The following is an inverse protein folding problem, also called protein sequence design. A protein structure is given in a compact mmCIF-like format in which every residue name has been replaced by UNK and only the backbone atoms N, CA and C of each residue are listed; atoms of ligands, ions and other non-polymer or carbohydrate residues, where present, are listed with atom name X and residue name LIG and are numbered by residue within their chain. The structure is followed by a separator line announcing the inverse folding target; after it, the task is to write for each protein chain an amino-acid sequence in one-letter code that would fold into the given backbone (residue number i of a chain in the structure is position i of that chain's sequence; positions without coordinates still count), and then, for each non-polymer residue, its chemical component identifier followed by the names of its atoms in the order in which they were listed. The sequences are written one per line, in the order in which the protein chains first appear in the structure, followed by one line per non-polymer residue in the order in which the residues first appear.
data_IF_931193527094
#
_entry.id   IF_931193527094
#
_cell.length_a   1.000
_cell.length_b   1.000
_cell.length_c   1.000
_cell.angle_alpha   90.00
_cell.angle_beta   90.00
_cell.angle_gamma   90.00
#
_symmetry.space_group_name_H-M   'P 1'
#
loop_
_entity.id
_entity.type
_entity.pdbx_description
1 polymer ?
#
# COMPACT_ATOMS: atom_id res chain seq x y z
N UNK A 1 -4.00 -3.02 19.96
CA UNK A 1 -4.34 -3.50 18.74
C UNK A 1 -3.31 -3.85 17.83
N UNK A 2 -3.18 -4.24 17.18
CA UNK A 2 -1.97 -4.25 15.74
C UNK A 2 -2.56 -3.07 15.17
N UNK A 3 -1.44 -2.26 14.48
CA UNK A 3 -2.10 -0.98 13.54
C UNK A 3 -2.54 -2.02 12.32
N UNK A 4 -3.69 -1.94 11.80
CA UNK A 4 -4.00 -2.01 10.88
C UNK A 4 -4.17 -0.85 9.48
N UNK A 5 -3.13 -0.69 8.66
CA UNK A 5 -4.08 0.40 7.42
C UNK A 5 -3.82 0.25 6.41
N UNK A 6 -4.44 0.60 5.16
CA UNK A 6 -4.56 0.44 3.64
C UNK A 6 -4.57 1.12 3.12
N UNK A 7 -3.86 1.15 1.92
CA UNK A 7 -3.76 2.48 0.89
C UNK A 7 -4.17 1.95 0.02
N UNK A 8 -4.51 2.79 -0.79
CA UNK A 8 -5.49 3.03 -2.31
C UNK A 8 -5.06 3.82 -3.43
N UNK A 9 -5.36 3.55 -4.27
CA UNK A 9 -5.38 4.76 -5.50
C UNK A 9 -6.47 5.36 -5.80
N UNK A 10 -6.90 6.92 -5.38
CA UNK A 10 -8.25 7.14 -5.74
C UNK A 10 -9.04 7.27 -7.06
N UNK A 11 -10.07 7.31 -7.25
CA UNK A 11 -10.37 7.13 -8.67
C UNK A 11 -11.13 8.55 -9.04
N UNK A 12 -10.61 9.34 -9.99
CA UNK A 12 -11.63 10.58 -10.41
C UNK A 12 -10.55 11.49 -10.07
N UNK A 13 -11.06 12.88 -10.28
CA UNK A 13 -10.06 13.97 -9.56
C UNK A 13 -10.24 14.44 -8.31
N UNK A 14 -9.00 14.52 -7.56
CA UNK A 14 -8.62 14.61 -6.48
C UNK A 14 -7.82 15.09 -6.19
N UNK A 15 -7.89 17.21 -6.75
CA UNK A 15 -7.34 17.79 -6.39
C UNK A 15 -7.77 18.63 -4.87
N UNK A 16 -8.86 18.10 -4.57
CA UNK A 16 -9.52 18.78 -3.43
C UNK A 16 -8.68 17.97 -1.86
N UNK A 17 -8.88 16.89 -2.06
CA UNK A 17 -8.30 15.76 -1.15
C UNK A 17 -6.61 15.98 -0.97
N UNK A 18 -5.78 16.19 -2.38
CA UNK A 18 -4.53 16.49 -2.44
C UNK A 18 -4.53 18.12 -1.23
N UNK A 19 -5.23 19.33 -1.65
CA UNK A 19 -4.86 20.24 -0.66
C UNK A 19 -5.65 20.04 0.28
N UNK A 20 -5.88 19.61 0.87
CA UNK A 20 -6.26 18.68 2.28
C UNK A 20 -5.58 18.49 3.06
N UNK A 21 -4.33 17.66 2.22
CA UNK A 21 -3.16 17.02 2.85
C UNK A 21 -3.75 15.32 3.04
N UNK A 22 -5.07 14.81 2.46
CA UNK A 22 -5.78 13.86 2.58
C UNK A 22 -4.59 12.21 1.68
N UNK A 23 -4.28 12.90 0.44
CA UNK A 23 -3.86 12.05 -0.27
C UNK A 23 -2.46 12.95 -0.55
N UNK A 24 -1.65 11.46 -1.41
CA UNK A 24 -0.17 12.32 -2.36
C UNK A 24 -0.20 12.71 -3.00
N UNK A 25 0.73 13.42 -3.71
CA UNK A 25 0.93 14.24 -5.19
C UNK A 25 0.39 12.95 -6.12
N UNK A 26 0.52 11.73 -6.11
CA UNK A 26 0.58 10.93 -7.18
C UNK A 26 -1.10 10.09 -6.74
N UNK A 27 -2.01 10.88 -6.12
CA UNK A 27 -3.12 9.74 -6.13
C UNK A 27 -3.15 8.90 -4.84
N UNK A 28 -2.56 8.73 -4.10
CA UNK A 28 -2.47 7.46 -2.80
C UNK A 28 -3.35 8.26 -2.04
N UNK A 29 -3.76 7.53 -1.32
CA UNK A 29 -4.62 7.64 0.33
C UNK A 29 -4.02 6.54 0.77
N UNK A 30 -3.71 6.89 2.46
CA UNK A 30 -3.55 5.67 3.61
C UNK A 30 -5.03 6.07 4.50
N UNK A 31 -5.69 4.97 5.14
CA UNK A 31 -6.25 5.10 6.02
C UNK A 31 -7.27 3.54 6.79
N UNK A 32 -8.21 3.46 6.87
CA UNK A 32 -8.98 2.36 6.89
C UNK A 32 -9.78 1.66 5.89
N UNK A 33 -10.26 0.64 5.17
CA UNK A 33 -10.13 0.10 4.36
C UNK A 33 -12.05 -0.20 5.06
N UNK A 34 -13.12 -0.08 4.27
CA UNK A 34 -14.39 -0.22 4.03
C UNK A 34 -14.60 -0.86 2.77
N UNK A 35 -15.37 -1.92 2.60
CA UNK A 35 -15.53 -2.91 1.31
C UNK A 35 -17.09 -3.37 1.09
N UNK A 36 -17.76 -2.91 0.37
CA UNK A 36 -18.64 -3.73 -0.15
C UNK A 36 -18.75 -4.02 -1.58
N UNK A 37 -19.13 -5.57 -1.70
CA UNK A 37 -18.23 -6.06 -2.80
C UNK A 37 -17.09 -5.69 -3.19
N UNK A 38 -16.48 -5.40 -4.55
CA UNK A 38 -15.45 -4.38 -5.50
C UNK A 38 -15.93 -3.07 -5.81
N UNK A 39 -16.23 -2.75 -4.37
CA UNK A 39 -16.46 -1.32 -4.46
C UNK A 39 -15.58 -1.08 -2.89
N UNK A 40 -13.96 -0.74 -2.89
CA UNK A 40 -13.29 -0.51 -1.84
C UNK A 40 -13.47 1.06 -1.56
N UNK A 41 -13.89 1.83 -0.31
CA UNK A 41 -12.88 3.07 0.20
C UNK A 41 -12.06 2.94 1.36
N UNK A 42 -11.46 3.56 0.80
CA UNK A 42 -10.21 4.28 2.23
C UNK A 42 -10.93 5.64 3.07
N UNK A 43 -10.88 5.39 4.05
CA UNK A 43 -12.20 6.55 4.93
C UNK A 43 -10.75 6.42 6.33
N UNK A 44 -11.06 8.17 6.83
CA UNK A 44 -10.42 8.19 8.01
C UNK A 44 -11.07 8.19 9.06
N UNK A 45 -10.45 9.30 10.15
CA UNK A 45 -10.83 8.32 11.31
C UNK A 45 -12.80 8.42 11.96
N UNK A 46 -12.97 7.87 12.51
CA UNK A 46 -14.46 8.16 12.90
C UNK A 46 -14.56 9.27 14.40
N UNK A 47 -15.41 9.85 13.45
CA UNK A 47 -15.64 11.57 14.39
C UNK A 47 -16.82 11.87 14.85
N UNK A 48 -18.11 10.37 14.72
CA UNK A 48 -19.10 10.40 15.15
C UNK A 48 -19.71 8.98 15.58
N UNK A 49 -19.95 8.21 15.93
CA UNK A 49 -20.53 7.21 16.57
C UNK A 49 -21.88 7.35 17.39
N UNK A 50 -22.91 6.35 16.59
CA UNK A 50 -24.10 5.97 17.57
C UNK A 50 -24.30 5.04 16.94
N UNK A 51 -26.19 4.57 17.59
CA UNK A 51 -26.42 3.40 17.49
C UNK A 51 -26.67 2.80 15.64
N UNK A 52 -27.15 3.54 14.99
CA UNK A 52 -27.82 4.01 14.02
C UNK A 52 -26.57 4.07 12.58
N UNK A 53 -25.73 5.14 12.85
CA UNK A 53 -24.94 4.86 12.17
C UNK A 53 -23.27 5.52 12.51
N UNK A 54 -22.35 5.73 12.02
CA UNK A 54 -21.24 5.73 12.29
C UNK A 54 -20.55 7.03 10.84
N UNK A 55 -19.75 8.24 11.16
CA UNK A 55 -19.50 8.95 10.84
C UNK A 55 -17.97 9.25 9.99
N UNK A 56 -17.04 8.75 9.19
CA UNK A 56 -16.02 9.19 9.02
C UNK A 56 -15.86 10.91 8.59
N UNK A 57 -14.35 10.87 9.17
CA UNK A 57 -14.03 12.45 8.89
C UNK A 57 -14.23 12.96 7.43
N UNK A 58 -13.94 11.87 6.69
CA UNK A 58 -13.82 11.50 4.83
C UNK A 58 -13.73 10.42 4.57
N UNK A 59 -14.39 10.06 3.33
CA UNK A 59 -14.24 8.87 2.61
C UNK A 59 -13.50 9.14 1.45
N UNK A 60 -13.21 8.17 0.34
CA UNK A 60 -12.74 8.17 -0.90
C UNK A 60 -12.67 6.96 -1.41
N UNK A 61 -13.48 6.88 -2.95
CA UNK A 61 -13.64 5.50 -3.44
C UNK A 61 -11.91 4.93 -3.96
N UNK A 62 -11.44 3.30 -3.81
CA UNK A 62 -10.37 3.63 -4.82
C UNK A 62 -10.14 2.51 -5.65
N UNK A 63 -9.12 2.49 -6.45
CA UNK A 63 -9.13 1.61 -7.57
C UNK A 63 -8.96 -0.11 -7.17
N UNK A 64 -9.84 -0.83 -6.96
CA UNK A 64 -10.01 -2.24 -6.67
C UNK A 64 -8.93 -3.19 -6.22
N UNK A 65 -8.05 -3.11 -7.70
CA UNK A 65 -6.75 -3.73 -7.99
C UNK A 65 -5.90 -3.17 -6.90
N UNK A 66 -5.71 -1.93 -6.75
CA UNK A 66 -4.56 -0.87 -5.75
C UNK A 66 -4.91 -0.88 -4.07
N UNK A 67 -5.83 -1.66 -3.97
CA UNK A 67 -5.72 -1.74 -2.58
C UNK A 67 -4.21 -2.67 -1.78
N UNK A 68 -3.87 -2.17 -0.93
CA UNK A 68 -2.66 -2.89 -0.56
C UNK A 68 -2.72 -2.45 0.88
N UNK A 69 -2.62 -3.77 2.00
CA UNK A 69 -2.17 -3.81 3.22
C UNK A 69 -1.20 -3.46 3.61
N UNK A 70 -0.68 -2.68 4.98
CA UNK A 70 0.27 -2.32 5.47
C UNK A 70 0.97 -3.87 6.12
N UNK A 71 2.15 -4.14 5.78
CA UNK A 71 2.93 -5.47 6.32
C UNK A 71 3.14 -5.33 7.83
N UNK A 72 3.12 -4.21 8.44
CA UNK A 72 3.30 -3.74 9.94
C UNK A 72 5.09 -3.70 9.66
N UNK A 73 5.60 -3.81 8.53
CA UNK A 73 7.16 -3.71 8.70
C UNK A 73 7.44 -2.38 8.07
N UNK A 74 8.33 -1.88 8.15
CA UNK A 74 9.39 -0.96 7.56
C UNK A 74 10.92 -1.23 6.73
N UNK A 75 11.12 -0.96 5.74
CA UNK A 75 12.33 -0.75 4.73
C UNK A 75 13.77 0.10 5.64
N UNK A 76 14.53 -0.29 5.12
CA UNK A 76 15.91 0.29 5.64
C UNK A 76 15.75 1.74 6.08
N UNK A 77 15.40 2.47 4.82
CA UNK A 77 14.75 3.67 5.69
C UNK A 77 13.96 4.22 6.16
N UNK A 78 12.78 3.46 7.03
CA UNK A 78 11.73 3.24 7.82
C UNK A 78 11.19 3.61 7.13
N UNK A 79 10.75 3.48 5.82
CA UNK A 79 9.58 3.53 4.87
C UNK A 79 8.53 2.38 5.23
N UNK A 80 7.70 2.54 5.49
CA UNK A 80 6.01 1.74 5.56
C UNK A 80 6.15 0.66 4.20
N UNK A 81 6.33 -0.49 4.56
CA UNK A 81 6.13 -1.43 3.32
C UNK A 81 4.96 -1.86 3.26
N UNK A 82 4.15 -1.79 2.04
CA UNK A 82 2.57 -2.06 2.06
C UNK A 82 2.63 -2.98 0.64
N UNK A 83 1.48 -3.92 0.50
CA UNK A 83 1.53 -4.84 -0.18
C UNK A 83 1.87 -4.26 -1.94
N UNK A 84 2.03 -4.68 -2.84
CA UNK A 84 2.50 -4.07 -4.17
C UNK A 84 3.46 -2.83 -4.25
N UNK A 85 4.11 -2.84 -2.95
CA UNK A 85 5.06 -2.12 -3.33
C UNK A 85 6.50 -2.41 -3.89
N UNK A 86 7.55 -1.92 -4.83
CA UNK A 86 8.62 -2.14 -5.15
C UNK A 86 9.79 -1.98 -4.20
N UNK A 87 10.76 -2.89 -4.17
CA UNK A 87 11.78 -2.67 -2.90
C UNK A 87 13.23 -2.60 -3.94
N UNK A 88 13.98 -2.50 -3.91
CA UNK A 88 15.47 -2.55 -4.17
C UNK A 88 16.34 -3.21 -2.76
N UNK A 89 16.50 -4.33 -3.75
CA UNK A 89 17.79 -5.09 -2.72
C UNK A 89 19.32 -4.77 -3.15
N UNK A 90 19.53 -4.16 -2.50
CA UNK A 90 21.29 -3.79 -2.74
C UNK A 90 22.02 -5.02 -2.89
N UNK A 91 22.12 -5.78 -2.24
CA UNK A 91 23.33 -7.11 -2.29
C UNK A 91 22.59 -7.82 -3.37
N UNK A 92 21.31 -8.16 -3.50
CA UNK A 92 21.24 -8.81 -5.43
C UNK A 92 21.22 -8.25 -6.44
N UNK A 93 21.07 -6.94 -6.24
CA UNK A 93 20.80 -5.84 -6.99
C UNK A 93 19.89 -6.07 -8.36
N UNK A 94 19.14 -6.09 -7.10
CA UNK A 94 17.65 -6.81 -7.71
C UNK A 94 16.58 -5.95 -7.45
N UNK A 95 15.09 -5.40 -8.59
CA UNK A 95 13.65 -4.90 -7.84
C UNK A 95 13.29 -6.43 -7.70
N UNK A 96 12.40 -6.57 -6.43
CA UNK A 96 11.23 -7.27 -6.16
C UNK A 96 9.92 -6.17 -5.70
N UNK A 97 9.09 -7.17 -5.90
CA UNK A 97 7.20 -6.45 -5.01
C UNK A 97 7.45 -7.18 -4.07
N UNK A 98 6.35 -6.51 -3.18
CA UNK A 98 5.89 -7.15 -2.04
C UNK A 98 4.47 -7.32 -2.26
N UNK A 99 4.01 -9.14 -1.80
CA UNK A 99 3.16 -9.59 -2.01
C UNK A 99 2.45 -10.11 -0.70
N UNK A 100 0.98 -10.44 -0.60
CA UNK A 100 0.68 -11.72 0.21
C UNK A 100 0.47 -13.05 -0.57
N UNK A 101 0.87 -14.11 0.09
CA UNK A 101 0.88 -15.75 -0.34
C UNK A 101 1.18 -16.38 1.25
N UNK A 102 0.62 -17.13 1.15
CA UNK A 102 -0.01 -18.17 1.82
C UNK A 102 0.49 -18.11 3.25
N UNK A 103 -0.12 -16.44 3.79
CA UNK A 103 -0.52 -15.75 4.88
C UNK A 103 0.39 -15.19 5.70
N UNK A 104 1.59 -15.03 4.94
CA UNK A 104 2.71 -14.18 5.09
C UNK A 104 2.70 -13.10 3.82
N UNK A 105 3.70 -12.09 4.25
CA UNK A 105 4.32 -10.77 3.47
C UNK A 105 5.86 -11.62 2.63
N UNK A 106 5.54 -11.33 1.72
CA UNK A 106 7.01 -12.00 0.71
C UNK A 106 7.34 -11.08 0.46
N UNK A 107 8.59 -11.25 -0.21
CA UNK A 107 9.52 -9.99 -1.15
C UNK A 107 9.51 -11.26 -2.16
N UNK A 108 9.30 -10.76 -3.58
CA UNK A 108 8.73 -11.49 -4.66
C UNK A 108 10.02 -10.67 -6.00
N UNK A 109 11.12 -11.49 -6.31
CA UNK A 109 11.63 -11.64 -7.70
C UNK A 109 12.11 -12.60 -8.34
N UNK A 110 11.78 -12.31 -9.88
CA UNK A 110 11.82 -13.32 -10.73
C UNK A 110 11.44 -14.61 -10.55
N UNK A 111 11.97 -16.14 -9.65
CA UNK A 111 11.33 -16.98 -9.57
C UNK A 111 11.75 -17.19 -8.03
N UNK A 112 11.97 -16.19 -7.77
CA UNK A 112 12.02 -16.41 -5.98
C UNK A 112 12.22 -15.35 -5.47
N UNK A 113 11.81 -15.78 -3.96
CA UNK A 113 10.80 -15.16 -2.95
C UNK A 113 11.30 -15.34 -1.48
N UNK A 114 11.31 -14.54 -0.97
CA UNK A 114 12.11 -14.94 0.68
C UNK A 114 10.51 -14.11 1.39
N UNK A 115 10.68 -14.47 2.91
CA UNK A 115 9.74 -14.08 3.90
C UNK A 115 9.88 -12.15 3.96
N UNK A 116 9.11 -11.51 4.15
CA UNK A 116 9.56 -9.97 3.76
C UNK A 116 10.09 -9.15 5.69
N UNK A 117 9.81 -10.13 6.43
CA UNK A 117 9.88 -10.25 7.91
C UNK A 117 11.85 -10.42 8.19
N UNK A 118 12.41 -11.27 6.63
CA UNK A 118 13.58 -11.82 6.45
C UNK A 118 14.17 -11.08 6.39
N UNK A 119 13.91 -10.08 5.65
CA UNK A 119 14.29 -9.17 3.98
C UNK A 119 14.20 -7.79 4.50
N UNK A 120 13.11 -7.13 5.01
CA UNK A 120 12.96 -6.20 5.00
C UNK A 120 13.79 -4.99 5.77
N UNK A 121 14.74 -5.11 5.98
CA UNK A 121 16.10 -4.38 6.46
C UNK A 121 16.99 -4.04 5.77
N UNK A 122 17.14 -5.11 4.98
CA UNK A 122 17.78 -5.01 3.65
C UNK A 122 17.56 -4.48 1.81
N UNK A 123 15.99 -4.37 2.24
CA UNK A 123 15.44 -3.47 1.23
C UNK A 123 15.55 -1.95 1.78
N UNK A 124 15.00 -1.22 0.33
CA UNK A 124 14.89 0.25 0.27
C UNK A 124 13.65 0.17 -0.69
N UNK A 125 12.66 1.02 -0.55
CA UNK A 125 11.01 1.15 -1.21
C UNK A 125 11.52 2.24 -2.32
N UNK A 126 11.05 1.91 -3.25
CA UNK A 126 11.51 2.36 -4.45
C UNK A 126 10.19 2.90 -5.60
N UNK A 127 9.21 2.14 -5.19
CA UNK A 127 7.69 2.57 -5.72
C UNK A 127 7.03 1.30 -5.86
N UNK A 128 6.26 1.26 -6.05
CA UNK A 128 5.00 0.34 -6.45
C UNK A 128 4.79 -0.06 -7.32
N UNK A 129 3.97 -1.53 -7.69
CA UNK A 129 3.64 -1.96 -9.13
C UNK A 129 2.54 -1.27 -10.15
N UNK A 130 1.66 -0.11 -9.48
CA UNK A 130 1.13 1.07 -10.05
C UNK A 130 1.78 2.21 -10.62
N UNK A 131 2.28 2.46 -9.77
CA UNK A 131 2.93 3.65 -10.71
C UNK A 131 4.34 3.36 -11.24
N UNK A 132 5.27 2.32 -11.26
CA UNK A 132 6.56 2.36 -11.50
C UNK A 132 6.85 0.42 -11.71
N UNK A 133 5.93 0.52 -12.69
CA UNK A 133 5.79 -1.66 -13.02
C UNK A 133 7.24 -1.26 -13.80
N UNK A 134 8.04 -0.66 -14.94
CA UNK A 134 9.13 -0.60 -15.34
C UNK A 134 10.39 -1.17 -14.58
N UNK A 135 10.13 -1.03 -13.30
CA UNK A 135 11.39 -1.41 -12.45
C UNK A 135 10.99 -2.97 -12.31
N UNK A 136 10.03 -3.61 -12.65
CA UNK A 136 10.39 -5.37 -12.37
C UNK A 136 10.66 -5.64 -14.20
N UNK A 137 10.84 -4.83 -14.68
CA UNK A 137 11.60 -5.38 -16.22
C UNK A 137 12.60 -5.87 -16.40
N UNK A 138 13.26 -6.97 -16.69
CA UNK A 138 14.05 -7.32 -16.98
C UNK A 138 14.87 -6.81 -18.27
N UNK A 139 15.77 -5.72 -17.72
CA UNK A 139 17.05 -5.18 -18.87
C UNK A 139 17.42 -6.80 -19.62
N UNK A 140 16.62 -6.23 -21.32
CA UNK A 140 16.73 -7.27 -22.19
C UNK A 140 17.99 -7.54 -22.75
#
# INVERSE_FOLDING_TARGET
MRETKFRGKVIGEFNELEALGIIDKKGWVVGNLIQNGNHPMIVGDLVEIDKEYIVHDWWVSVIPESVGQYSGLKDMDREEIFEGAIGWDERGEVHGKVVFDEGGFLFEWENMQDDLFECCGDIVIVGNIYDNPELLEVAK
#
